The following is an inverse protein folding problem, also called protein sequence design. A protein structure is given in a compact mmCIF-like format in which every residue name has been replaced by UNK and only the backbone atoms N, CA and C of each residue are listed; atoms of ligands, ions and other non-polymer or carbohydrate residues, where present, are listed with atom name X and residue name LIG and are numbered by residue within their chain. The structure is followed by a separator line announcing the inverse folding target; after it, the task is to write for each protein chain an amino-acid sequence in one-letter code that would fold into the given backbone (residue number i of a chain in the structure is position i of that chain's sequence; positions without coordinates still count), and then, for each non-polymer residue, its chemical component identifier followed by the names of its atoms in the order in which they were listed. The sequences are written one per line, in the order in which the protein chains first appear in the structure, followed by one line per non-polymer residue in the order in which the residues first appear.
data_IF_096558918133
#
_entry.id   IF_096558918133
#
_cell.length_a   1.000
_cell.length_b   1.000
_cell.length_c   1.000
_cell.angle_alpha   90.00
_cell.angle_beta   90.00
_cell.angle_gamma   90.00
#
_symmetry.space_group_name_H-M   'P 1'
#
loop_
_entity.id
_entity.type
_entity.pdbx_description
1 polymer ?
#
# COMPACT_ATOMS: atom_id res chain seq x y z
N UNK A 1 -15.87 16.28 4.77
CA UNK A 1 -16.72 14.42 5.05
C UNK A 1 -15.44 13.53 3.92
N UNK A 2 -14.71 13.08 5.00
CA UNK A 2 -13.67 11.81 4.58
C UNK A 2 -14.82 10.46 4.54
N UNK A 3 -15.32 9.93 3.65
CA UNK A 3 -15.53 9.13 3.52
C UNK A 3 -14.66 8.50 3.06
N UNK A 4 -14.08 8.13 3.73
CA UNK A 4 -12.72 6.51 3.38
C UNK A 4 -13.64 5.56 4.31
N UNK A 5 -14.22 5.04 3.69
CA UNK A 5 -15.22 3.39 4.04
C UNK A 5 -14.76 2.83 1.77
N UNK A 6 -13.73 2.61 1.82
CA UNK A 6 -13.47 1.98 0.17
C UNK A 6 -12.46 0.53 0.84
N UNK A 7 -14.13 -0.11 1.32
CA UNK A 7 -13.54 -1.46 1.04
C UNK A 7 -14.01 -2.03 -0.28
N UNK A 8 -13.26 -1.78 -1.55
CA UNK A 8 -13.04 -2.36 -2.84
C UNK A 8 -12.92 -4.11 -2.21
N UNK A 9 -13.58 -4.99 -1.49
CA UNK A 9 -14.46 -6.13 -1.44
C UNK A 9 -14.40 -6.61 -3.10
N UNK A 10 -13.44 -6.63 -3.77
CA UNK A 10 -13.84 -7.25 -5.28
C UNK A 10 -12.85 -8.28 -5.90
N UNK A 11 -13.65 -10.15 -5.19
CA UNK A 11 -13.46 -11.14 -6.13
C UNK A 11 -11.75 -11.17 -6.40
N UNK A 12 -11.26 -11.98 -5.39
CA UNK A 12 -10.18 -13.35 -6.30
C UNK A 12 -10.04 -14.31 -5.30
N UNK A 13 -10.96 -14.86 -5.08
CA UNK A 13 -11.41 -16.60 -4.46
C UNK A 13 -10.11 -17.77 -4.94
N UNK A 14 -9.39 -18.31 -3.84
CA UNK A 14 -8.47 -19.80 -3.90
C UNK A 14 -7.06 -19.49 -4.62
N UNK A 15 -6.74 -19.41 -4.17
CA UNK A 15 -5.21 -20.86 -3.59
C UNK A 15 -4.36 -20.61 -2.63
N UNK A 16 -4.20 -21.01 -1.47
CA UNK A 16 -2.62 -20.88 -0.84
C UNK A 16 -1.95 -20.00 -0.73
N UNK A 17 -2.10 -19.68 0.19
CA UNK A 17 -1.18 -18.62 0.73
C UNK A 17 -0.72 -18.63 2.57
N UNK A 18 -0.06 -19.99 2.90
CA UNK A 18 -0.33 -20.41 4.33
C UNK A 18 0.74 -19.65 5.10
N UNK A 19 1.45 -18.74 5.03
CA UNK A 19 2.76 -18.12 5.18
C UNK A 19 2.94 -16.62 5.43
N UNK A 20 2.01 -15.88 4.90
CA UNK A 20 1.51 -14.51 5.43
C UNK A 20 1.56 -14.13 7.24
N UNK A 21 0.65 -15.33 7.50
CA UNK A 21 -0.39 -15.20 8.68
C UNK A 21 0.49 -15.84 9.74
N UNK A 22 1.19 -16.66 9.80
CA UNK A 22 1.91 -17.33 11.26
C UNK A 22 2.39 -16.05 12.40
N UNK A 23 2.71 -14.98 11.86
CA UNK A 23 3.63 -14.38 12.74
C UNK A 23 2.22 -13.15 13.42
N UNK A 24 1.22 -13.79 13.50
CA UNK A 24 -0.39 -12.95 14.03
C UNK A 24 -0.44 -14.30 15.34
N UNK A 25 0.06 -15.33 15.88
CA UNK A 25 0.42 -16.29 16.90
C UNK A 25 1.12 -15.83 18.09
N UNK A 26 1.11 -14.72 18.22
CA UNK A 26 1.77 -14.24 19.96
C UNK A 26 0.53 -13.35 20.51
N UNK A 27 -0.50 -13.67 20.61
CA UNK A 27 -1.71 -13.37 21.40
C UNK A 27 -1.39 -13.46 22.80
N UNK A 28 -0.36 -14.07 23.03
CA UNK A 28 -0.15 -15.09 24.47
C UNK A 28 0.69 -14.18 26.11
N UNK A 29 1.14 -13.25 25.73
CA UNK A 29 1.63 -12.43 27.03
C UNK A 29 1.82 -10.97 27.21
N UNK A 30 0.65 -10.40 26.84
CA UNK A 30 0.10 -8.67 27.63
C UNK A 30 1.71 -7.50 26.73
N UNK A 31 0.48 -7.44 25.64
CA UNK A 31 1.47 -6.45 24.79
C UNK A 31 2.83 -6.77 23.93
N UNK A 32 2.73 -5.84 22.28
CA UNK A 32 2.44 -4.55 22.06
C UNK A 32 1.71 -4.42 21.33
N UNK A 33 0.35 -3.43 20.61
CA UNK A 33 -0.22 -2.94 19.86
C UNK A 33 0.47 -2.89 18.49
N UNK A 34 0.46 -4.28 17.36
CA UNK A 34 0.39 -4.00 15.55
C UNK A 34 0.09 -2.65 15.71
N UNK A 35 0.04 -2.00 14.30
CA UNK A 35 -0.32 -0.83 14.09
C UNK A 35 -1.39 -1.60 13.15
N UNK A 36 -2.45 -2.16 13.27
CA UNK A 36 -3.82 -2.62 12.38
C UNK A 36 -3.75 -1.65 10.98
N UNK A 37 -2.79 -0.35 11.19
CA UNK A 37 -2.70 -0.05 9.97
C UNK A 37 -1.41 1.26 9.91
N UNK A 38 -1.09 0.52 8.70
CA UNK A 38 0.24 0.57 8.12
C UNK A 38 0.23 2.19 7.28
N UNK A 39 0.82 3.40 8.29
CA UNK A 39 0.87 4.57 7.29
C UNK A 39 1.70 4.53 5.93
N UNK A 40 0.80 5.34 5.00
CA UNK A 40 1.58 5.46 3.92
C UNK A 40 2.15 7.15 3.91
N UNK A 41 3.13 7.06 2.96
CA UNK A 41 4.30 8.08 3.21
C UNK A 41 4.44 8.17 1.32
N UNK A 42 3.78 9.47 1.22
CA UNK A 42 4.04 9.65 -0.20
C UNK A 42 5.43 10.15 -0.22
N UNK A 43 6.03 9.91 -1.40
CA UNK A 43 7.74 10.05 -1.83
C UNK A 43 7.89 10.91 -3.01
N UNK A 44 8.56 11.96 -3.43
CA UNK A 44 9.17 12.72 -5.00
C UNK A 44 7.75 13.68 -5.12
N UNK A 45 7.24 13.19 -6.59
CA UNK A 45 6.37 13.86 -7.05
C UNK A 45 5.01 13.51 -7.10
N UNK A 46 4.23 13.21 -5.81
CA UNK A 46 3.06 12.67 -5.50
C UNK A 46 2.87 13.82 -4.65
N UNK A 47 1.61 14.11 -5.18
CA UNK A 47 0.24 15.06 -4.54
C UNK A 47 -0.21 14.59 -3.08
N UNK A 48 -0.65 13.27 -3.35
CA UNK A 48 -1.23 13.33 -1.96
C UNK A 48 -1.92 11.51 -2.31
N UNK A 49 -1.85 10.71 -1.39
CA UNK A 49 -2.30 9.35 -1.19
C UNK A 49 -3.47 9.08 -0.74
N UNK A 50 -4.26 8.24 -0.82
CA UNK A 50 -5.52 7.60 0.08
C UNK A 50 -5.58 5.98 -0.55
N UNK A 51 -5.99 5.56 0.35
CA UNK A 51 -5.69 5.39 2.09
C UNK A 51 -4.39 6.24 2.46
N UNK A 52 -4.37 7.06 3.33
CA UNK A 52 -3.23 7.49 4.38
C UNK A 52 -2.98 6.35 5.26
N UNK A 53 -3.50 5.45 5.18
CA UNK A 53 -3.59 4.37 6.37
C UNK A 53 -3.79 3.16 5.72
N UNK A 54 -2.92 1.88 5.41
CA UNK A 54 -3.77 0.82 4.79
C UNK A 54 -4.13 -0.53 6.42
N UNK A 55 -4.84 -0.64 6.53
CA UNK A 55 -5.60 -1.98 7.37
C UNK A 55 -4.72 -3.24 7.02
N UNK A 56 -4.10 -3.64 7.70
CA UNK A 56 -3.41 -5.15 6.95
C UNK A 56 -4.16 -6.20 8.29
N UNK A 57 -5.21 -5.76 8.76
CA UNK A 57 -5.15 -7.12 9.68
C UNK A 57 -6.35 -8.11 8.51
N UNK A 58 -7.07 -7.31 7.80
CA UNK A 58 -8.06 -8.09 7.37
C UNK A 58 -6.95 -8.89 5.83
N UNK A 59 -5.72 -8.99 5.98
CA UNK A 59 -5.10 -9.49 4.88
C UNK A 59 -5.77 -9.08 3.23
N UNK A 60 -4.83 -9.92 2.67
CA UNK A 60 -5.07 -9.60 1.07
C UNK A 60 -4.63 -8.51 0.17
N UNK A 61 -5.77 -7.77 -0.70
CA UNK A 61 -5.09 -7.03 -1.58
C UNK A 61 -5.14 -5.60 -1.19
N UNK A 62 -4.68 -4.18 -1.06
CA UNK A 62 -5.08 -2.97 -0.98
C UNK A 62 -4.89 -2.42 -1.87
N UNK A 63 -5.75 -1.84 -1.87
CA UNK A 63 -5.84 -0.93 -3.33
C UNK A 63 -5.70 0.94 -2.89
N UNK A 64 -4.68 1.66 -3.39
CA UNK A 64 -3.86 2.41 -3.42
C UNK A 64 -4.40 3.16 -4.32
N UNK A 65 -4.71 4.62 -4.54
CA UNK A 65 -4.98 5.75 -4.86
C UNK A 65 -3.66 6.84 -4.46
N UNK A 66 -3.36 7.26 -6.02
CA UNK A 66 -2.40 8.60 -5.70
C UNK A 66 -2.78 9.53 -7.25
N UNK A 67 -2.34 10.92 -6.74
CA UNK A 67 -2.45 11.90 -7.60
C UNK A 67 -0.81 12.57 -7.88
N UNK A 68 -0.33 12.93 -9.09
CA UNK A 68 0.99 13.47 -8.97
C UNK A 68 1.04 14.77 -9.22
N UNK A 69 1.75 15.43 -8.56
CA UNK A 69 2.09 16.77 -8.12
C UNK A 69 1.75 17.94 -9.24
N UNK A 70 2.56 17.28 -10.28
CA UNK A 70 3.08 17.80 -11.88
C UNK A 70 2.47 16.59 -12.97
N UNK A 71 2.76 16.92 -13.95
CA UNK A 71 2.81 16.23 -15.47
C UNK A 71 3.92 15.70 -15.12
N UNK A 72 4.52 14.16 -15.44
CA UNK A 72 5.82 13.38 -15.28
C UNK A 72 5.91 12.59 -16.53
N UNK A 73 6.39 12.72 -17.73
CA UNK A 73 6.29 11.73 -18.82
C UNK A 73 7.61 10.16 -17.84
N UNK A 74 6.91 9.55 -18.51
CA UNK A 74 8.15 8.22 -18.28
C UNK A 74 8.38 7.76 -16.37
N UNK A 75 7.19 8.38 -16.07
CA UNK A 75 7.14 7.80 -14.33
C UNK A 75 7.30 6.85 -14.09
N UNK A 76 8.27 6.09 -13.25
CA UNK A 76 8.14 5.23 -12.09
C UNK A 76 7.45 5.62 -11.09
N UNK A 77 6.94 4.54 -10.53
CA UNK A 77 6.46 4.63 -9.14
C UNK A 77 6.56 3.17 -8.45
N UNK A 78 7.70 3.20 -7.08
CA UNK A 78 7.86 2.45 -6.32
C UNK A 78 7.35 2.21 -5.02
N UNK A 79 7.02 1.04 -4.77
CA UNK A 79 6.28 1.12 -3.58
C UNK A 79 7.17 0.34 -2.65
N UNK A 80 7.70 0.67 -1.25
CA UNK A 80 8.51 -0.03 -0.36
C UNK A 80 7.97 -0.22 0.60
N UNK A 81 8.56 -1.14 1.83
CA UNK A 81 7.78 -1.35 2.85
C UNK A 81 9.50 -1.71 3.49
N UNK A 82 10.43 -1.14 4.66
CA UNK A 82 11.07 -1.66 5.56
C UNK A 82 12.68 -1.65 4.74
N UNK A 83 12.58 -1.14 3.96
CA UNK A 83 13.95 -0.67 2.81
C UNK A 83 13.43 -2.23 2.00
N UNK A 84 12.58 -2.94 1.78
CA UNK A 84 12.03 -3.37 0.50
C UNK A 84 11.17 -3.11 -0.54
N UNK A 85 11.16 -3.44 -1.91
CA UNK A 85 10.82 -2.86 -2.75
C UNK A 85 9.72 -3.85 -2.95
N UNK A 86 8.62 -3.86 -3.03
CA UNK A 86 7.25 -4.44 -2.81
C UNK A 86 6.64 -4.68 -4.47
N UNK A 87 6.68 -3.32 -4.82
CA UNK A 87 5.78 -3.17 -6.45
C UNK A 87 6.58 -2.03 -6.97
N UNK A 88 7.06 -2.28 -8.39
CA UNK A 88 7.26 -1.00 -9.36
C UNK A 88 5.99 -1.33 -10.51
N UNK A 89 5.82 0.02 -10.66
CA UNK A 89 5.68 0.23 -12.18
C UNK A 89 5.61 1.34 -12.41
N UNK A 90 6.04 1.21 -14.21
CA UNK A 90 6.19 2.41 -15.00
C UNK A 90 4.86 3.09 -15.63
N UNK A 91 4.51 4.22 -15.56
CA UNK A 91 4.08 5.05 -16.23
C UNK A 91 4.37 5.60 -17.44
N UNK A 92 3.41 5.36 -18.81
CA UNK A 92 3.86 6.33 -19.77
C UNK A 92 4.05 7.52 -19.91
N UNK A 93 2.91 8.91 -18.56
CA UNK A 93 2.64 9.94 -18.23
C UNK A 93 1.72 9.38 -17.16
N UNK A 94 1.99 10.64 -16.42
CA UNK A 94 1.24 10.68 -14.87
C UNK A 94 0.87 12.32 -14.70
N UNK A 95 -0.22 12.54 -15.25
CA UNK A 95 -0.72 13.82 -15.00
C UNK A 95 -2.12 14.02 -13.61
N UNK A 96 -1.54 15.22 -12.91
CA UNK A 96 -2.25 15.58 -11.66
C UNK A 96 -3.70 15.23 -11.96
N UNK A 97 -4.79 15.93 -13.05
CA UNK A 97 -5.81 15.77 -13.36
C UNK A 97 -6.75 14.00 -12.43
N UNK A 98 -5.16 13.43 -13.04
CA UNK A 98 -5.89 11.63 -13.44
C UNK A 98 -5.75 11.40 -12.02
N UNK A 99 -6.01 10.64 -11.14
CA UNK A 99 -5.82 9.31 -10.14
C UNK A 99 -5.70 8.15 -10.25
N UNK A 100 -4.86 8.11 -10.35
CA UNK A 100 -3.94 6.17 -10.98
C UNK A 100 -4.25 5.30 -9.72
N UNK A 101 -4.64 4.49 -9.86
CA UNK A 101 -4.60 3.40 -9.12
C UNK A 101 -3.92 1.99 -9.33
N UNK A 102 -3.30 1.67 -7.66
CA UNK A 102 -2.48 0.78 -8.21
C UNK A 102 -3.28 -0.51 -6.90
N UNK A 103 -2.46 -1.73 -7.06
CA UNK A 103 -3.31 -2.76 -6.05
C UNK A 103 -2.27 -3.23 -5.36
N UNK A 104 -1.98 -2.83 -4.10
CA UNK A 104 -0.45 -3.91 -3.32
C UNK A 104 -0.97 -5.17 -2.58
N UNK A 105 -0.34 -6.36 -3.00
CA UNK A 105 -0.66 -7.53 -2.32
C UNK A 105 0.11 -7.28 -0.79
N UNK A 106 -0.75 -7.43 0.11
CA UNK A 106 -0.20 -7.28 1.34
C UNK A 106 0.03 -8.46 2.16
N UNK A 107 0.35 -9.72 1.52
CA UNK A 107 1.21 -11.15 1.16
C UNK A 107 2.77 -10.83 1.33
N UNK A 108 3.02 -9.39 0.48
CA UNK A 108 4.54 -9.69 -0.10
C UNK A 108 5.15 -8.29 1.32
N UNK A 109 4.30 -7.72 2.51
CA UNK A 109 5.14 -6.91 3.27
C UNK A 109 5.67 -8.00 4.01
N UNK A 110 6.44 -7.19 4.35
CA UNK A 110 7.61 -8.14 5.48
C UNK A 110 6.92 -8.02 6.76
N UNK A 111 7.35 -8.97 7.95
CA UNK A 111 6.81 -8.95 9.14
C UNK A 111 7.31 -7.91 10.03
N UNK A 112 6.45 -7.22 10.98
CA UNK A 112 7.68 -5.60 11.26
C UNK A 112 7.52 -4.62 10.52
N UNK A 113 6.90 -4.37 9.23
CA UNK A 113 7.11 -3.17 8.34
C UNK A 113 5.60 -2.19 9.42
N UNK A 114 6.45 -0.91 9.48
CA UNK A 114 6.06 0.27 10.50
C UNK A 114 5.28 1.19 9.64
N UNK A 115 5.55 1.26 8.37
CA UNK A 115 5.16 2.32 7.23
C UNK A 115 5.30 1.40 5.61
N UNK A 116 4.83 2.10 5.22
CA UNK A 116 4.48 1.91 3.02
C UNK A 116 5.08 3.42 2.90
N UNK A 117 6.23 3.01 1.96
CA UNK A 117 7.06 4.47 1.26
C UNK A 117 6.01 4.40 -0.46
N UNK A 118 5.45 5.09 -1.15
CA UNK A 118 4.90 5.33 -2.38
C UNK A 118 6.12 6.57 -2.87
N UNK A 119 6.88 5.91 -4.02
CA UNK A 119 8.51 7.11 -4.66
C UNK A 119 7.54 7.13 -6.02
N UNK A 120 7.55 8.18 -6.75
CA UNK A 120 6.90 8.33 -7.88
C UNK A 120 8.02 9.42 -8.44
N UNK A 121 8.94 8.79 -9.15
CA UNK A 121 10.14 9.24 -10.17
C UNK A 121 9.84 9.62 -11.44
N UNK A 122 10.18 10.81 -12.02
CA UNK A 122 10.02 11.14 -13.59
C UNK A 122 11.60 11.05 -14.19
#
# INVERSE_FOLDING_TARGET
GNALHVNDLVDYVSESGEIAGSSAARFSLGKPDRPCHLPVIPQGDIQYVVPQKLDIAAGGQAVLYFRSARTIANASLEISAGGQVLLQKKYKAVRPPEMERIVLDLALLPPGTEELSLNLRG
#
